data_IF_168734128092
#
_entry.id   IF_168734128092
#
_cell.length_a   1.000
_cell.length_b   1.000
_cell.length_c   1.000
_cell.angle_alpha   90.00
_cell.angle_beta   90.00
_cell.angle_gamma   90.00
#
_symmetry.space_group_name_H-M   'P 1'
#
loop_
_entity.id
_entity.type
_entity.pdbx_description
1 polymer ?
#
# COMPACT_ATOMS: atom_id res chain seq x y z
N UNK A 1 -0.20 -3.53 13.05
CA UNK A 1 -1.39 -4.13 12.51
C UNK A 1 -0.83 -4.65 10.75
N UNK A 2 -1.33 -5.11 9.81
CA UNK A 2 -0.77 -5.38 8.91
C UNK A 2 -1.08 -4.14 7.85
N UNK A 3 -1.69 -3.59 7.75
CA UNK A 3 -1.99 -2.28 6.85
C UNK A 3 -0.76 -1.41 6.84
N UNK A 4 -0.57 -1.22 8.34
CA UNK A 4 0.90 -0.25 8.58
C UNK A 4 2.01 -0.72 7.91
N UNK A 5 2.31 -1.76 7.90
CA UNK A 5 3.18 -2.81 7.42
C UNK A 5 3.03 -2.80 5.51
N UNK A 6 2.01 -2.86 5.01
CA UNK A 6 1.61 -2.95 3.93
C UNK A 6 1.83 -1.75 3.47
N UNK A 7 1.36 -0.49 3.92
CA UNK A 7 1.51 1.26 3.77
C UNK A 7 3.00 1.38 3.48
N UNK A 8 3.75 1.02 5.00
CA UNK A 8 5.02 1.19 4.71
C UNK A 8 6.29 0.61 3.60
N UNK A 9 5.35 -0.77 2.90
CA UNK A 9 6.38 -1.36 1.93
C UNK A 9 5.69 -0.59 0.60
N UNK A 10 4.69 -0.06 0.42
CA UNK A 10 3.97 0.15 -0.60
C UNK A 10 4.59 1.67 -0.72
N UNK A 11 5.21 2.36 0.49
CA UNK A 11 5.79 3.95 0.38
C UNK A 11 7.64 4.00 0.40
N UNK A 12 7.54 2.45 0.38
CA UNK A 12 9.37 2.75 0.68
C UNK A 12 9.85 1.78 -1.19
N UNK A 13 10.86 2.84 -1.41
CA UNK A 13 11.35 2.02 -2.51
C UNK A 13 12.91 2.87 -2.65
N UNK A 14 13.84 1.90 -3.08
CA UNK A 14 15.63 2.21 -3.51
C UNK A 14 15.50 1.98 -5.14
N UNK A 15 15.50 3.00 -5.44
CA UNK A 15 15.64 3.00 -7.15
C UNK A 15 17.47 2.76 -7.52
N UNK A 16 18.03 2.90 -6.80
CA UNK A 16 19.68 2.23 -7.15
C UNK A 16 20.06 1.25 -6.37
N UNK A 17 18.96 0.15 -5.90
CA UNK A 17 19.48 -1.41 -5.25
C UNK A 17 18.14 -2.28 -6.80
N UNK A 18 17.24 -1.63 -6.54
CA UNK A 18 16.16 -2.64 -7.36
C UNK A 18 15.36 -1.81 -8.44
N UNK A 19 15.10 -2.78 -9.61
CA UNK A 19 14.63 -2.32 -11.17
C UNK A 19 12.98 -2.43 -10.33
N UNK A 20 12.36 -1.90 -11.32
CA UNK A 20 10.94 -1.35 -11.22
C UNK A 20 9.83 -2.65 -11.04
N UNK A 21 10.20 -3.74 -11.56
CA UNK A 21 10.22 -4.98 -11.95
C UNK A 21 10.24 -5.77 -10.61
N UNK A 22 11.04 -5.50 -10.15
CA UNK A 22 11.59 -6.33 -8.86
C UNK A 22 10.62 -5.88 -7.50
N UNK A 23 10.76 -4.28 -7.53
CA UNK A 23 9.62 -3.82 -6.73
C UNK A 23 8.32 -4.00 -6.83
N UNK A 24 8.01 -4.37 -8.45
CA UNK A 24 6.08 -4.33 -8.42
C UNK A 24 5.85 -6.56 -8.07
N UNK A 25 7.11 -7.33 -8.30
CA UNK A 25 7.07 -8.33 -7.57
C UNK A 25 6.81 -8.52 -6.19
N UNK A 26 7.96 -7.96 -5.39
CA UNK A 26 7.67 -7.65 -4.00
C UNK A 26 6.64 -7.38 -3.19
N UNK A 27 6.12 -5.98 -4.11
CA UNK A 27 4.56 -5.62 -3.97
C UNK A 27 3.56 -6.45 -4.05
N UNK A 28 3.42 -7.14 -5.25
CA UNK A 28 2.37 -8.25 -5.09
C UNK A 28 2.08 -9.47 -4.57
N UNK A 29 3.76 -9.54 -4.10
CA UNK A 29 3.99 -10.52 -2.56
C UNK A 29 2.87 -10.17 -1.12
N UNK A 30 2.46 -8.83 -1.52
CA UNK A 30 1.26 -8.50 -0.31
C UNK A 30 -0.05 -9.07 -1.03
N UNK A 31 -0.64 -9.16 -2.20
CA UNK A 31 -1.89 -9.66 -2.56
C UNK A 31 -2.21 -10.65 -1.74
N UNK A 32 -3.30 -10.57 -1.54
CA UNK A 32 -3.68 -12.31 -1.12
C UNK A 32 -3.65 -12.91 -2.53
N UNK A 33 -3.63 -14.46 -2.46
CA UNK A 33 -3.76 -15.69 -3.38
C UNK A 33 -5.15 -15.65 -4.00
N UNK A 34 -6.65 -15.15 -3.66
CA UNK A 34 -7.90 -15.16 -3.99
C UNK A 34 -7.56 -14.26 -5.23
N UNK A 35 -7.68 -14.93 -6.57
CA UNK A 35 -7.33 -13.92 -7.66
C UNK A 35 -9.06 -13.26 -8.01
N UNK A 36 -9.76 -13.67 -7.29
CA UNK A 36 -11.49 -12.93 -7.21
C UNK A 36 -11.53 -11.57 -6.35
N UNK A 37 -9.84 -11.26 -5.49
CA UNK A 37 -10.27 -10.07 -4.92
C UNK A 37 -9.31 -9.11 -4.84
N UNK A 38 -7.75 -10.09 -5.38
CA UNK A 38 -6.62 -9.39 -6.04
C UNK A 38 -7.25 -8.45 -6.96
N UNK A 39 -6.57 -6.95 -6.31
CA UNK A 39 -6.89 -6.09 -7.53
C UNK A 39 -5.10 -5.23 -7.55
N UNK A 40 -4.30 -6.58 -8.24
CA UNK A 40 -2.72 -5.85 -8.92
C UNK A 40 -2.86 -4.66 -9.67
N UNK A 41 -3.22 -4.12 -10.56
CA UNK A 41 -3.58 -2.96 -10.96
C UNK A 41 -3.67 -1.70 -10.04
N UNK A 42 -4.60 -1.78 -8.50
CA UNK A 42 -3.99 -0.96 -8.29
C UNK A 42 -2.91 -0.53 -7.00
N UNK A 43 -1.87 -1.78 -7.11
CA UNK A 43 -0.54 -2.06 -6.76
C UNK A 43 -0.05 -0.99 -8.06
N UNK A 44 -0.04 -1.64 -9.04
CA UNK A 44 0.68 -0.98 -10.14
C UNK A 44 0.73 -0.06 -10.25
N UNK A 45 -0.43 1.31 -10.60
CA UNK A 45 -0.99 2.08 -10.49
C UNK A 45 -0.13 3.60 -9.02
N UNK A 46 0.32 3.07 -8.08
CA UNK A 46 0.84 3.41 -7.33
C UNK A 46 2.67 3.12 -7.24
N UNK A 47 3.24 2.94 -8.52
CA UNK A 47 4.49 2.66 -8.80
C UNK A 47 5.00 3.10 -9.75
N UNK A 48 6.03 4.17 -9.58
CA UNK A 48 6.76 5.04 -10.87
C UNK A 48 6.49 3.99 -12.17
N UNK A 49 6.28 4.46 -13.68
CA UNK A 49 6.89 3.81 -14.75
C UNK A 49 7.59 3.63 -14.88
N UNK A 50 8.40 2.41 -15.93
CA UNK A 50 9.84 1.60 -16.22
C UNK A 50 10.61 3.04 -16.46
N UNK A 51 9.79 4.05 -16.92
CA UNK A 51 10.86 5.19 -17.97
C UNK A 51 11.32 6.12 -16.67
N UNK A 52 10.22 6.49 -15.57
CA UNK A 52 10.31 7.59 -14.44
C UNK A 52 11.55 6.78 -13.30
N UNK A 53 11.03 5.61 -13.42
CA UNK A 53 12.04 4.87 -12.64
C UNK A 53 13.63 5.09 -13.15
N UNK A 54 13.82 4.63 -14.37
CA UNK A 54 15.23 5.02 -14.61
C UNK A 54 15.75 6.03 -14.19
N UNK A 55 14.80 7.18 -14.81
CA UNK A 55 15.36 8.85 -14.49
C UNK A 55 15.48 9.15 -12.65
N UNK A 56 14.95 8.22 -11.88
CA UNK A 56 15.13 8.23 -10.57
C UNK A 56 16.01 7.40 -9.56
N UNK A 57 16.35 6.16 -10.97
CA UNK A 57 17.93 6.04 -10.30
C UNK A 57 18.85 6.55 -10.61
N UNK A 58 18.05 7.33 -11.58
CA UNK A 58 19.80 7.95 -12.41
C UNK A 58 20.21 9.45 -11.62
N UNK A 59 18.96 9.49 -10.94
CA UNK A 59 19.39 10.66 -9.67
C UNK A 59 19.51 10.12 -8.19
N UNK A 60 19.78 8.97 -8.35
CA UNK A 60 20.29 8.15 -6.89
C UNK A 60 18.95 8.26 -6.16
N UNK A 61 17.69 8.45 -6.60
CA UNK A 61 16.62 8.46 -5.60
C UNK A 61 15.84 7.13 -5.01
N UNK A 62 15.89 7.54 -3.54
CA UNK A 62 15.21 6.16 -2.64
C UNK A 62 14.27 6.93 -1.73
N UNK A 63 13.49 6.31 -1.25
CA UNK A 63 11.82 6.77 -0.15
C UNK A 63 11.88 5.89 0.76
N UNK A 64 12.32 6.83 2.25
CA UNK A 64 11.97 5.66 3.39
C UNK A 64 10.60 6.03 3.67
N UNK A 65 9.52 5.11 4.46
CA UNK A 65 8.28 5.66 4.87
C UNK A 65 8.26 5.55 6.39
N UNK A 66 7.79 5.96 7.08
CA UNK A 66 7.34 5.82 8.45
C UNK A 66 5.62 6.04 8.97
N UNK A 67 5.29 4.90 9.13
CA UNK A 67 3.56 4.82 9.36
C UNK A 67 3.23 5.28 10.65
N UNK A 68 2.62 6.03 11.26
CA UNK A 68 1.66 6.64 12.21
C UNK A 68 0.53 5.68 12.84
N UNK A 69 0.06 5.80 12.02
CA UNK A 69 -1.77 5.59 12.28
C UNK A 69 -2.03 4.89 11.55
N UNK A 70 -3.37 3.55 11.64
CA UNK A 70 -4.36 2.96 10.64
C UNK A 70 -5.37 2.74 11.40
N UNK A 71 -6.48 3.26 10.52
CA UNK A 71 -7.75 3.31 10.94
C UNK A 71 -8.88 2.47 10.04
N UNK A 72 -10.06 1.99 10.79
CA UNK A 72 -11.16 1.76 10.26
C UNK A 72 -11.88 3.25 10.06
N UNK A 73 -12.76 3.65 8.43
CA UNK A 73 -13.40 4.65 8.53
C UNK A 73 -14.36 4.63 9.70
N UNK A 74 -14.74 5.36 9.84
CA UNK A 74 -16.38 5.47 11.19
C UNK A 74 -17.45 4.72 10.62
N UNK A 75 -17.76 4.97 9.47
CA UNK A 75 -18.89 4.54 8.79
C UNK A 75 -18.68 3.09 8.28
N UNK A 76 -17.29 2.65 8.33
CA UNK A 76 -17.02 0.97 8.17
C UNK A 76 -17.22 0.30 9.39
N UNK A 77 -16.73 1.00 10.81
CA UNK A 77 -17.01 0.52 11.97
C UNK A 77 -18.18 0.62 12.18
N UNK A 78 -19.26 1.16 11.99
CA UNK A 78 -20.54 1.69 12.45
C UNK A 78 -21.33 0.20 11.48
N UNK A 79 -20.97 0.24 9.70
CA UNK A 79 -21.77 -1.02 9.02
C UNK A 79 -20.96 -1.97 9.52
N UNK A 80 -20.16 -2.18 9.88
CA UNK A 80 -19.26 -3.82 10.77
C UNK A 80 -20.42 -3.99 12.51
N UNK A 81 -20.57 -2.75 13.12
CA UNK A 81 -21.45 -2.87 14.22
C UNK A 81 -23.03 -3.51 13.95
N UNK A 82 -23.18 -2.86 12.71
CA UNK A 82 -24.75 -2.70 12.39
C UNK A 82 -25.82 -4.53 11.78
N UNK A 83 -24.49 -4.72 10.65
CA UNK A 83 -24.66 -6.34 10.04
C UNK A 83 -23.21 -6.96 10.12
N UNK A 84 -22.76 -7.21 11.15
CA UNK A 84 -21.66 -8.36 10.93
C UNK A 84 -21.57 -9.07 9.94
N UNK A 85 -22.66 -10.06 9.37
CA UNK A 85 -22.99 -10.83 8.58
C UNK A 85 -22.83 -10.34 7.14
N UNK A 86 -23.01 -9.44 6.88
CA UNK A 86 -22.93 -8.80 5.96
C UNK A 86 -21.62 -8.65 4.97
N UNK A 87 -20.52 -8.11 5.84
CA UNK A 87 -19.09 -8.37 6.00
C UNK A 87 -18.43 -9.61 5.48
N UNK A 88 -19.26 -10.42 5.15
CA UNK A 88 -18.53 -12.26 5.69
C UNK A 88 -18.28 -13.00 4.44
N UNK A 89 -18.31 -12.40 3.16
CA UNK A 89 -18.17 -13.43 2.28
C UNK A 89 -16.80 -13.36 1.73
N UNK A 90 -16.20 -12.20 1.88
CA UNK A 90 -14.92 -11.76 1.72
C UNK A 90 -13.23 -11.60 2.94
N UNK A 91 -13.84 -11.31 4.03
CA UNK A 91 -13.46 -10.76 4.71
C UNK A 91 -12.37 -9.56 4.64
N UNK A 92 -12.94 -8.68 3.70
CA UNK A 92 -12.32 -7.62 3.21
C UNK A 92 -12.45 -6.38 3.91
N UNK A 93 -11.51 -5.35 4.34
CA UNK A 93 -11.61 -4.39 5.24
C UNK A 93 -11.05 -3.21 4.85
N UNK A 94 -11.60 -2.13 4.59
CA UNK A 94 -11.06 -0.38 4.61
C UNK A 94 -10.02 -0.30 5.56
N UNK A 95 -8.20 -0.10 5.53
CA UNK A 95 -7.85 0.21 6.40
C UNK A 95 -7.42 1.64 5.67
N UNK A 96 -7.42 2.77 6.51
CA UNK A 96 -6.99 4.27 6.09
C UNK A 96 -5.67 4.60 6.73
N UNK A 97 -4.36 4.36 6.60
CA UNK A 97 -3.27 4.59 6.77
C UNK A 97 -2.76 6.27 6.67
N UNK A 98 -2.36 6.38 7.55
CA UNK A 98 -1.44 7.78 7.45
C UNK A 98 0.08 7.71 8.27
N UNK A 99 0.91 8.36 7.04
CA UNK A 99 2.34 8.47 7.83
C UNK A 99 3.05 9.09 7.04
N UNK A 100 4.50 9.45 7.00
CA UNK A 100 5.11 10.36 6.49
C UNK A 100 6.19 9.46 5.35
N UNK A 101 6.61 9.93 3.95
CA UNK A 101 7.40 9.50 3.45
C UNK A 101 8.80 10.23 3.32
N UNK A 102 9.84 9.94 3.41
CA UNK A 102 11.31 10.83 2.90
C UNK A 102 11.63 10.52 2.15
N UNK A 103 12.31 11.20 1.33
CA UNK A 103 12.52 11.04 -0.38
C UNK A 103 14.30 11.14 -0.40
N UNK A 104 14.53 10.92 -0.98
CA UNK A 104 16.38 11.68 -1.09
C UNK A 104 16.89 11.45 -2.16
N UNK A 105 17.18 12.59 -3.20
CA UNK A 105 18.13 12.36 -4.04
C UNK A 105 19.24 13.21 -4.20
N UNK A 106 20.35 12.57 -5.03
CA UNK A 106 21.34 13.33 -5.75
C UNK A 106 21.12 14.70 -5.72
N UNK A 107 22.13 15.95 -4.95
CA UNK A 107 21.98 17.22 -5.33
C UNK A 107 20.96 17.97 -4.12
N UNK A 108 20.31 17.21 -3.34
CA UNK A 108 19.58 17.43 -2.41
C UNK A 108 20.13 17.13 -1.00
N UNK A 109 20.79 17.43 -0.53
CA UNK A 109 21.08 17.60 0.87
C UNK A 109 19.95 17.64 1.80
N UNK A 110 19.01 17.48 1.84
CA UNK A 110 17.43 18.32 2.71
C UNK A 110 16.57 16.82 2.39
N UNK A 111 17.00 16.67 0.96
CA UNK A 111 16.00 15.56 0.02
C UNK A 111 14.47 16.18 -0.08
N UNK A 112 13.61 15.51 0.63
CA UNK A 112 11.96 15.87 0.33
C UNK A 112 11.27 14.91 1.50
N UNK A 113 10.09 15.32 1.90
CA UNK A 113 9.26 14.70 2.97
C UNK A 113 7.70 14.85 3.13
N UNK A 114 6.79 13.96 2.66
CA UNK A 114 5.88 14.72 2.51
C UNK A 114 4.69 13.68 3.51
N UNK A 115 3.51 14.28 3.46
CA UNK A 115 2.69 13.70 4.66
C UNK A 115 1.95 12.41 3.94
N UNK A 116 1.75 11.32 3.87
CA UNK A 116 0.85 10.23 3.24
C UNK A 116 -0.24 9.90 3.38
N UNK A 117 -1.50 9.87 2.89
CA UNK A 117 -2.02 8.74 3.41
C UNK A 117 -2.91 7.92 2.24
N UNK A 118 -3.71 6.93 2.76
CA UNK A 118 -3.90 5.81 1.62
C UNK A 118 -4.97 5.11 2.08
N UNK A 119 -5.99 4.56 1.83
CA UNK A 119 -6.74 3.65 2.04
C UNK A 119 -6.70 2.26 1.34
N UNK A 120 -6.40 1.11 2.08
CA UNK A 120 -6.24 0.10 2.06
C UNK A 120 -7.36 -1.19 2.15
N UNK A 121 -7.53 -1.87 1.05
CA UNK A 121 -7.80 -3.18 1.68
C UNK A 121 -7.71 -4.16 1.92
N UNK A 122 -8.20 -4.83 3.01
CA UNK A 122 -7.28 -5.72 3.90
C UNK A 122 -8.19 -6.97 4.00
N UNK A 123 -7.67 -8.20 3.46
CA UNK A 123 -8.52 -9.11 3.37
C UNK A 123 -7.86 -9.96 5.01
N UNK A 124 -8.67 -10.36 6.11
CA UNK A 124 -8.45 -10.58 7.09
C UNK A 124 -9.44 -11.65 7.36
N UNK A 125 -9.10 -13.28 7.74
CA UNK A 125 -9.82 -14.00 8.01
C UNK A 125 -9.50 -14.82 9.14
N UNK A 126 -10.36 -15.33 9.74
CA UNK A 126 -10.25 -16.32 11.03
C UNK A 126 -9.21 -17.00 10.42
N UNK A 127 -7.77 -17.34 11.78
CA UNK A 127 -6.70 -18.46 11.43
C UNK A 127 -6.65 -18.70 10.22
N UNK A 128 -6.42 -17.42 9.46
CA UNK A 128 -5.23 -17.43 8.18
C UNK A 128 -4.80 -15.61 8.09
N UNK A 129 -3.39 -15.55 7.74
CA UNK A 129 -2.42 -14.27 8.10
C UNK A 129 -3.83 -13.24 6.77
N UNK A 130 -3.24 -11.84 7.53
CA UNK A 130 -4.24 -10.98 6.14
C UNK A 130 -3.60 -10.96 5.45
N UNK A 131 -4.49 -10.11 4.64
CA UNK A 131 -3.60 -10.05 2.92
C UNK A 131 -3.86 -8.92 2.57
N UNK A 132 -3.59 -8.28 1.45
CA UNK A 132 -3.57 -7.24 0.92
C UNK A 132 -4.86 -7.51 -0.42
N UNK A 133 -5.86 -6.88 -0.50
CA UNK A 133 -6.65 -6.79 -1.69
C UNK A 133 -6.42 -5.75 -2.62
N UNK A 134 -6.17 -4.64 -2.31
CA UNK A 134 -5.75 -3.23 -3.51
C UNK A 134 -5.62 -2.28 -2.15
N UNK A 135 -4.87 -1.38 -3.37
CA UNK A 135 -4.98 0.13 -2.57
C UNK A 135 -5.98 1.23 -3.15
N UNK A 136 -6.85 1.74 -2.80
CA UNK A 136 -7.32 2.86 -3.03
C UNK A 136 -6.77 3.90 -3.86
N UNK A 137 -7.88 4.92 -4.77
CA UNK A 137 -9.09 4.52 -5.15
C UNK A 137 -9.92 3.34 -5.77
N UNK A 138 -8.92 2.47 -6.51
CA UNK A 138 -9.07 1.53 -7.40
C UNK A 138 -9.58 0.53 -7.10
N UNK A 139 -10.15 0.44 -5.66
CA UNK A 139 -11.17 -0.73 -5.27
C UNK A 139 -12.50 -0.55 -5.20
N UNK A 140 -13.19 -0.63 -6.20
CA UNK A 140 -14.11 0.03 -6.54
C UNK A 140 -15.32 -1.63 -5.28
N UNK A 141 -16.83 -0.45 -5.02
CA UNK A 141 -17.17 -1.48 -3.66
C UNK A 141 -17.51 -3.07 -4.34
#
# INVERSE_FOLDING_TARGET
MFGKAAAEALWSYDTRAYSQAELLTALHGWLTTETKYADPASVDAIVPSPVLWKKMAANGQFATAKVNEGHFPDSFTQALQANPGTITQAYVYAVTVSGKQSIAWKGSPAGGAENRVTTLAVQCRPSHPCALAGVMPSVAP
#
